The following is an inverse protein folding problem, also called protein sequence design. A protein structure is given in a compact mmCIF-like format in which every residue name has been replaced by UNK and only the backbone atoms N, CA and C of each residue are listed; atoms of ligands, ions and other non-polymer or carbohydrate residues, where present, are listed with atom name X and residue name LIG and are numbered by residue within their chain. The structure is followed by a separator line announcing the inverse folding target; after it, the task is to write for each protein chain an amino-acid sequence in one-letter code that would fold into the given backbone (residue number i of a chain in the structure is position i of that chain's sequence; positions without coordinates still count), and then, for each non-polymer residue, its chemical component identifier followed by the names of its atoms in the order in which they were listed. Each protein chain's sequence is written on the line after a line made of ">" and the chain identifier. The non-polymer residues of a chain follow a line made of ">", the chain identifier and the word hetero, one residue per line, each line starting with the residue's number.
data_IF_590627476479
#
_entry.id   IF_590627476479
#
_cell.length_a   1.000
_cell.length_b   1.000
_cell.length_c   1.000
_cell.angle_alpha   90.00
_cell.angle_beta   90.00
_cell.angle_gamma   90.00
#
_symmetry.space_group_name_H-M   'P 1'
#
loop_
_entity.id
_entity.type
_entity.pdbx_description
1 polymer ?
#
# COMPACT_ATOMS: atom_id res chain seq x y z
N UNK A 1 -5.08 -5.99 17.83
CA UNK A 1 -4.73 -4.40 16.90
C UNK A 1 -3.47 -5.06 15.91
N UNK A 2 -3.62 -4.13 14.27
CA UNK A 2 -2.38 -4.48 13.90
C UNK A 2 -2.09 -3.57 13.15
N UNK A 3 -0.98 -3.44 12.58
CA UNK A 3 -0.51 -2.38 11.87
C UNK A 3 0.32 -3.48 10.81
N UNK A 4 0.19 -2.60 9.43
CA UNK A 4 0.69 -3.23 8.04
C UNK A 4 1.49 -2.30 7.92
N UNK A 5 2.52 -2.74 7.03
CA UNK A 5 3.86 -1.95 6.76
C UNK A 5 3.86 -2.24 5.34
N UNK A 6 3.91 -1.54 4.71
CA UNK A 6 3.98 -1.63 3.16
C UNK A 6 2.96 -2.11 2.57
N UNK A 7 2.85 -2.39 1.18
CA UNK A 7 2.11 -2.99 0.31
C UNK A 7 2.32 -3.01 -1.17
N UNK A 8 3.58 -3.89 -1.83
CA UNK A 8 4.00 -4.18 -2.83
C UNK A 8 3.87 -4.85 -3.55
N UNK A 9 4.42 -5.09 -4.86
CA UNK A 9 4.11 -5.79 -5.63
C UNK A 9 5.38 -6.94 -6.00
N UNK A 10 5.38 -8.02 -6.70
CA UNK A 10 6.62 -8.99 -7.21
C UNK A 10 6.72 -8.56 -8.69
N UNK A 11 8.18 -8.60 -9.06
CA UNK A 11 7.42 -8.48 -10.79
C UNK A 11 7.99 -10.21 -11.09
N UNK A 12 7.50 -10.21 -12.14
CA UNK A 12 8.00 -12.06 -12.55
C UNK A 12 8.87 -12.29 -13.13
N UNK A 13 9.08 -13.42 -13.19
CA UNK A 13 9.82 -13.68 -14.48
C UNK A 13 9.54 -14.61 -15.58
N UNK A 14 10.19 -15.17 -17.01
CA UNK A 14 9.65 -16.03 -18.08
C UNK A 14 9.89 -17.66 -17.36
N UNK A 15 10.73 -17.63 -16.57
CA UNK A 15 11.05 -19.13 -16.18
C UNK A 15 9.55 -19.82 -15.58
N UNK A 16 9.57 -19.12 -14.46
CA UNK A 16 8.70 -19.60 -13.39
C UNK A 16 7.16 -18.81 -13.46
N UNK A 17 6.75 -17.80 -14.02
CA UNK A 17 6.16 -16.88 -14.05
C UNK A 17 5.54 -15.98 -15.23
N UNK A 18 5.53 -17.12 -16.55
CA UNK A 18 5.53 -16.21 -17.94
C UNK A 18 3.92 -15.62 -18.46
N UNK A 19 4.11 -14.09 -18.64
CA UNK A 19 2.89 -13.61 -19.30
C UNK A 19 1.86 -12.87 -18.23
N UNK A 20 2.70 -13.25 -16.74
CA UNK A 20 2.10 -12.75 -15.90
C UNK A 20 2.84 -11.24 -15.59
N UNK A 21 2.35 -10.07 -15.20
CA UNK A 21 2.15 -8.44 -15.36
C UNK A 21 3.11 -8.22 -13.74
N UNK A 22 2.42 -8.42 -12.69
CA UNK A 22 2.61 -8.30 -11.56
C UNK A 22 2.16 -8.78 -10.49
N UNK A 23 3.29 -9.61 -9.44
CA UNK A 23 2.57 -10.60 -8.10
C UNK A 23 2.35 -9.79 -6.98
N UNK A 24 1.05 -9.87 -6.33
CA UNK A 24 0.73 -9.43 -4.65
C UNK A 24 0.85 -10.52 -3.83
N UNK A 25 0.87 -10.04 -3.05
CA UNK A 25 0.70 -11.09 -1.71
C UNK A 25 -0.54 -11.52 -1.35
N UNK A 26 -0.78 -12.73 -0.94
CA UNK A 26 -2.53 -13.12 -0.34
C UNK A 26 -2.98 -12.80 0.94
N UNK A 27 -3.96 -11.96 1.01
CA UNK A 27 -4.03 -11.09 1.97
C UNK A 27 -5.36 -11.68 2.83
N UNK A 28 -6.04 -12.53 2.34
CA UNK A 28 -7.03 -13.72 3.11
C UNK A 28 -7.08 -13.37 4.17
N UNK A 29 -6.25 -13.44 5.00
CA UNK A 29 -5.73 -13.39 6.83
C UNK A 29 -5.92 -11.87 6.89
N UNK A 30 -5.54 -11.11 6.20
CA UNK A 30 -5.60 -9.44 6.57
C UNK A 30 -7.09 -9.14 6.55
N UNK A 31 -7.78 -9.79 5.03
CA UNK A 31 -9.03 -9.58 4.97
C UNK A 31 -10.06 -9.64 5.75
N UNK A 32 -9.96 -11.48 6.63
CA UNK A 32 -10.59 -11.64 8.00
C UNK A 32 -10.82 -10.98 8.88
N UNK A 33 -9.20 -10.07 8.93
CA UNK A 33 -9.14 -9.71 10.34
C UNK A 33 -8.87 -7.93 10.19
N UNK A 34 -9.49 -7.67 9.02
CA UNK A 34 -9.56 -6.07 8.57
C UNK A 34 -9.98 -5.30 9.49
N UNK A 35 -11.38 -5.49 10.73
CA UNK A 35 -11.92 -4.45 11.56
C UNK A 35 -10.88 -4.45 12.81
N UNK A 36 -9.25 -5.05 12.81
CA UNK A 36 -8.50 -5.41 13.81
C UNK A 36 -6.80 -4.47 13.20
N UNK A 37 -7.27 -3.67 12.14
CA UNK A 37 -5.97 -2.97 11.16
C UNK A 37 -6.57 -1.17 11.79
N UNK A 38 -5.47 -1.18 12.43
CA UNK A 38 -5.72 0.98 12.35
C UNK A 38 -4.83 1.29 11.77
N UNK A 39 -4.08 0.68 11.07
CA UNK A 39 -3.03 1.50 10.01
C UNK A 39 -2.31 0.73 9.06
N UNK A 40 -2.34 1.46 7.79
CA UNK A 40 -1.42 0.71 7.11
C UNK A 40 -0.15 1.76 6.60
N UNK A 41 1.20 1.46 6.70
CA UNK A 41 2.52 2.64 6.80
C UNK A 41 3.13 2.39 5.29
N UNK A 42 3.44 3.17 4.39
CA UNK A 42 4.43 3.23 2.99
C UNK A 42 5.89 3.89 3.60
N UNK A 43 6.25 3.17 3.74
CA UNK A 43 7.91 3.38 4.04
C UNK A 43 8.46 3.86 2.97
N UNK A 44 8.32 3.87 1.98
CA UNK A 44 8.75 4.77 0.72
C UNK A 44 8.39 4.12 -0.65
N UNK A 45 8.22 4.72 -1.96
CA UNK A 45 7.70 4.82 -3.20
C UNK A 45 7.98 3.70 -4.06
N UNK A 46 8.86 2.75 -3.97
CA UNK A 46 9.76 2.12 -4.64
C UNK A 46 7.92 0.68 -4.76
N UNK A 47 8.17 0.31 -6.19
CA UNK A 47 6.61 -0.59 -6.57
C UNK A 47 6.70 -1.80 -5.46
N UNK A 48 7.59 -2.45 -5.25
CA UNK A 48 7.93 -3.35 -3.81
C UNK A 48 6.91 -3.10 -2.75
N UNK A 49 7.10 -1.86 -2.25
CA UNK A 49 6.33 -1.11 -1.49
C UNK A 49 5.10 -0.57 -1.23
N UNK A 50 4.58 0.19 -2.33
CA UNK A 50 4.02 1.16 -2.56
C UNK A 50 2.70 0.18 -3.67
N UNK A 51 3.49 -0.82 -4.74
CA UNK A 51 2.61 -0.99 -5.96
C UNK A 51 1.02 -2.00 -5.94
N UNK A 52 0.89 -2.37 -5.00
CA UNK A 52 -0.50 -3.04 -4.99
C UNK A 52 -1.18 -2.53 -3.62
N UNK A 53 -1.16 -1.60 -3.40
CA UNK A 53 -1.78 -0.43 -2.47
C UNK A 53 -2.94 0.03 -3.03
N UNK A 54 -3.42 0.28 -4.36
CA UNK A 54 -4.60 0.71 -5.27
C UNK A 54 -5.31 -0.67 -4.99
N UNK A 55 -4.63 -1.80 -5.36
CA UNK A 55 -5.60 -3.44 -5.92
C UNK A 55 -5.83 -3.87 -4.26
N UNK A 56 -4.80 -3.86 -3.34
CA UNK A 56 -5.53 -4.74 -1.50
C UNK A 56 -6.22 -3.75 -1.03
N UNK A 57 -5.98 -2.37 -0.65
CA UNK A 57 -6.64 -1.52 -0.24
C UNK A 57 -8.27 -1.63 -0.07
N UNK A 58 -9.24 -2.11 -1.19
CA UNK A 58 -10.38 -2.42 -0.94
C UNK A 58 -11.05 -3.36 -0.51
N UNK A 59 -9.90 -4.15 -0.04
CA UNK A 59 -10.54 -5.35 0.51
C UNK A 59 -9.71 -5.19 2.56
N UNK A 60 -9.17 -4.21 2.86
CA UNK A 60 -8.53 -3.83 4.18
C UNK A 60 -8.92 -2.67 4.45
N UNK A 61 -9.27 -2.05 3.86
CA UNK A 61 -10.12 -0.72 4.41
C UNK A 61 -9.33 0.34 5.28
N UNK A 62 -8.80 0.49 5.75
CA UNK A 62 -7.36 0.90 7.05
C UNK A 62 -7.19 2.65 6.35
N UNK A 63 -6.85 3.46 6.91
CA UNK A 63 -6.14 4.22 6.91
C UNK A 63 -4.94 3.76 6.64
N UNK A 64 -4.26 4.96 5.55
CA UNK A 64 -2.87 4.54 4.95
C UNK A 64 -1.84 6.11 5.73
N UNK A 65 -0.82 6.00 5.44
CA UNK A 65 0.15 7.28 6.27
C UNK A 65 1.25 6.58 5.41
N UNK A 66 1.93 7.88 5.05
CA UNK A 66 3.22 7.86 4.33
C UNK A 66 3.94 9.51 4.65
N UNK A 67 4.99 9.33 3.99
CA UNK A 67 6.05 11.11 3.96
C UNK A 67 5.39 11.23 2.63
N UNK A 68 5.48 12.98 2.51
CA UNK A 68 4.94 14.03 1.40
C UNK A 68 5.50 13.02 0.08
N UNK A 69 6.22 12.66 -0.30
CA UNK A 69 6.73 12.22 -1.68
C UNK A 69 6.05 10.71 -1.68
N UNK A 70 6.25 9.62 -1.13
CA UNK A 70 5.46 8.25 -0.94
C UNK A 70 3.95 8.20 -0.79
N UNK A 71 3.57 9.88 -0.25
CA UNK A 71 2.25 9.63 -0.30
C UNK A 71 1.46 10.25 -1.64
N UNK A 72 2.05 11.03 -2.14
CA UNK A 72 2.05 11.20 -3.52
C UNK A 72 1.50 10.51 -4.85
N UNK A 73 2.27 9.22 -4.68
CA UNK A 73 2.29 8.07 -5.19
C UNK A 73 1.69 7.24 -4.74
N UNK A 74 1.48 6.65 -3.16
CA UNK A 74 0.06 6.23 -3.21
C UNK A 74 -1.31 6.84 -3.63
N UNK A 75 -1.37 8.15 -3.24
CA UNK A 75 -2.44 8.82 -3.83
C UNK A 75 -2.77 8.31 -5.07
N UNK A 76 -1.67 8.53 -5.93
CA UNK A 76 -2.18 8.67 -7.69
C UNK A 76 -2.36 6.79 -7.71
N UNK A 77 -1.15 5.53 -6.95
CA UNK A 77 -1.90 4.88 -7.30
C UNK A 77 -3.48 4.17 -6.72
N UNK A 78 -4.15 5.02 -5.40
CA UNK A 78 -5.22 4.58 -5.19
C UNK A 78 -6.19 5.53 -6.61
N UNK A 79 -6.12 6.50 -6.61
CA UNK A 79 -7.04 7.39 -7.98
C UNK A 79 -6.78 6.37 -9.13
N UNK A 80 -5.90 5.98 -9.87
CA UNK A 80 -5.67 4.61 -10.80
C UNK A 80 -6.28 3.32 -10.71
N UNK A 81 -6.73 3.61 -9.28
CA UNK A 81 -7.31 1.86 -8.83
C UNK A 81 -8.61 1.93 -8.67
N UNK A 82 -8.91 3.99 -8.68
CA UNK A 82 -10.92 4.07 -8.88
C UNK A 82 -10.90 3.88 -7.33
N UNK A 83 -9.91 3.95 -6.00
CA UNK A 83 -9.66 3.81 -4.94
C UNK A 83 -10.05 5.61 -4.28
N UNK A 84 -10.42 6.06 -3.22
CA UNK A 84 -10.68 7.03 -2.18
C UNK A 84 -9.01 8.01 -2.14
N UNK A 85 -8.37 8.99 -2.65
CA UNK A 85 -7.44 9.68 -2.46
C UNK A 85 -7.09 10.14 -0.61
N UNK A 86 -8.38 10.48 -0.17
CA UNK A 86 -8.68 10.65 1.22
C UNK A 86 -7.70 10.04 2.00
N UNK A 87 -8.55 8.80 1.82
CA UNK A 87 -7.73 7.53 2.61
C UNK A 87 -6.17 7.67 3.07
N UNK A 88 -5.38 8.10 1.87
CA UNK A 88 -3.79 8.40 2.24
C UNK A 88 -3.93 9.85 3.01
N UNK A 89 -3.14 9.46 4.19
CA UNK A 89 -2.61 10.63 5.18
C UNK A 89 -1.02 11.11 5.13
N UNK A 90 -0.70 12.01 4.68
CA UNK A 90 0.76 12.55 4.31
C UNK A 90 0.80 13.17 5.87
N UNK A 91 1.95 12.61 6.11
CA UNK A 91 2.36 13.48 7.75
C UNK A 91 3.79 13.80 7.07
N UNK A 92 4.25 15.03 8.58
CA UNK A 92 5.42 15.87 8.61
C UNK A 92 6.64 15.07 9.29
N UNK A 93 7.53 15.05 9.41
CA UNK A 93 8.60 14.35 10.01
C UNK A 93 8.27 14.59 11.21
N UNK A 94 8.79 13.08 11.89
CA UNK A 94 8.58 13.65 13.64
C UNK A 94 10.46 12.83 13.98
N UNK A 95 10.84 14.18 15.09
CA UNK A 95 10.59 15.70 15.25
C UNK A 95 10.74 16.42 14.19
N UNK A 96 9.92 17.28 14.33
CA UNK A 96 9.98 18.24 13.35
C UNK A 96 11.30 18.72 13.20
N UNK A 97 12.00 18.87 11.52
CA UNK A 97 13.14 19.18 11.54
C UNK A 97 13.49 20.81 11.64
N UNK A 98 14.49 20.93 13.00
CA UNK A 98 14.62 22.19 13.13
C UNK A 98 15.41 23.12 12.16
#
# INVERSE_FOLDING_TARGET
>A
RLIVVDLGVTFPDMDSTPGVDLIMADVAWLEENADRIDAIFITHAHEDHVGALGHLWPRLRAPVYARPFTGAIAKMKMEEAGQPADAVRIVAPRPAMT
#
